data_IF_017285383794
#
_entry.id   IF_017285383794
#
_cell.length_a   1.000
_cell.length_b   1.000
_cell.length_c   1.000
_cell.angle_alpha   90.00
_cell.angle_beta   90.00
_cell.angle_gamma   90.00
#
_symmetry.space_group_name_H-M   'P 1'
#
loop_
_entity.id
_entity.type
_entity.pdbx_description
1 polymer ?
#
# COMPACT_ATOMS: atom_id res chain seq x y z
N UNK A 1 -22.04 -51.37 -19.39
CA UNK A 1 -21.68 -49.76 -20.52
C UNK A 1 -22.25 -48.88 -19.78
N UNK A 2 -21.81 -47.71 -18.51
CA UNK A 2 -22.58 -46.57 -18.32
C UNK A 2 -20.96 -45.69 -18.19
N UNK A 3 -21.36 -44.95 -19.75
CA UNK A 3 -20.53 -43.51 -19.91
C UNK A 3 -20.92 -42.65 -18.77
N UNK A 4 -19.96 -42.31 -18.39
CA UNK A 4 -19.71 -41.10 -16.98
C UNK A 4 -20.06 -39.49 -18.32
N UNK A 5 -20.95 -38.94 -17.46
CA UNK A 5 -20.97 -37.63 -18.03
C UNK A 5 -19.95 -36.42 -18.11
N UNK A 6 -19.80 -35.85 -18.80
CA UNK A 6 -18.38 -34.76 -19.06
C UNK A 6 -19.22 -33.61 -18.50
N UNK A 7 -18.26 -32.97 -17.79
CA UNK A 7 -18.17 -32.13 -17.46
C UNK A 7 -19.28 -30.63 -18.08
N UNK A 8 -19.96 -30.15 -17.39
CA UNK A 8 -20.67 -28.97 -18.14
C UNK A 8 -19.78 -27.67 -18.17
N UNK A 9 -19.29 -27.33 -19.15
CA UNK A 9 -18.39 -26.12 -19.25
C UNK A 9 -19.30 -24.74 -19.21
N UNK A 10 -19.40 -24.30 -17.89
CA UNK A 10 -19.75 -22.94 -18.19
C UNK A 10 -19.49 -21.87 -19.10
N UNK A 11 -20.46 -20.81 -20.00
CA UNK A 11 -19.76 -20.36 -20.48
C UNK A 11 -19.25 -18.88 -19.26
N UNK A 12 -18.17 -18.41 -20.07
CA UNK A 12 -17.20 -17.30 -19.05
C UNK A 12 -18.42 -15.82 -19.14
N UNK A 13 -18.53 -15.35 -18.42
CA UNK A 13 -19.60 -14.70 -18.02
C UNK A 13 -19.46 -13.54 -19.23
N UNK A 14 -19.24 -12.71 -20.05
CA UNK A 14 -19.06 -11.22 -20.66
C UNK A 14 -18.58 -10.48 -19.77
N UNK A 15 -17.12 -9.77 -20.48
CA UNK A 15 -16.31 -8.91 -19.32
C UNK A 15 -17.18 -7.75 -19.60
N UNK A 16 -18.39 -7.56 -18.29
CA UNK A 16 -18.56 -6.05 -18.34
C UNK A 16 -17.46 -4.97 -18.76
N UNK A 17 -17.77 -4.27 -20.12
CA UNK A 17 -17.01 -3.10 -19.89
C UNK A 17 -16.47 -2.12 -18.55
N UNK A 18 -14.91 -1.98 -18.46
CA UNK A 18 -14.50 -1.45 -17.13
C UNK A 18 -14.67 -0.24 -17.16
N UNK A 19 -15.89 0.70 -16.44
CA UNK A 19 -15.37 2.20 -16.44
C UNK A 19 -15.17 2.10 -15.06
N UNK A 20 -13.63 2.39 -14.87
CA UNK A 20 -13.02 2.23 -13.17
C UNK A 20 -13.64 4.09 -13.34
N UNK A 21 -13.85 3.28 -11.77
CA UNK A 21 -14.14 5.43 -10.81
C UNK A 21 -12.76 6.11 -10.71
N UNK A 22 -13.25 7.10 -12.48
CA UNK A 22 -12.13 8.40 -12.38
C UNK A 22 -12.41 9.01 -11.20
N UNK A 23 -10.93 9.37 -10.43
CA UNK A 23 -10.96 10.48 -9.67
C UNK A 23 -10.93 11.68 -10.69
N UNK A 24 -11.05 12.81 -9.92
CA UNK A 24 -11.10 13.96 -10.73
C UNK A 24 -9.38 14.56 -10.51
N UNK A 25 -8.54 13.86 -9.38
CA UNK A 25 -7.25 14.39 -9.77
C UNK A 25 -6.43 13.42 -10.47
N UNK A 26 -5.59 13.92 -10.74
CA UNK A 26 -4.44 13.08 -11.85
C UNK A 26 -3.73 11.90 -10.90
N UNK A 27 -3.38 11.30 -11.03
CA UNK A 27 -2.28 10.47 -10.22
C UNK A 27 -1.15 11.22 -9.78
N UNK A 28 -0.23 12.10 -10.64
CA UNK A 28 0.66 13.11 -9.98
C UNK A 28 0.65 13.95 -9.30
N UNK A 29 -1.27 14.64 -9.16
CA UNK A 29 -1.77 15.16 -7.88
C UNK A 29 -1.96 14.52 -6.62
N UNK A 30 -2.67 13.36 -6.99
CA UNK A 30 -2.68 12.44 -5.81
C UNK A 30 -1.31 12.52 -4.80
N UNK A 31 -0.58 12.29 -5.96
CA UNK A 31 0.70 11.68 -5.28
C UNK A 31 1.51 12.68 -4.74
N UNK A 32 0.82 14.15 -5.10
CA UNK A 32 1.90 15.26 -4.38
C UNK A 32 0.58 15.76 -3.13
N UNK A 33 -0.73 15.60 -3.32
CA UNK A 33 -1.61 15.62 -2.37
C UNK A 33 -0.99 14.44 -1.01
N UNK A 34 -0.11 13.64 -1.40
CA UNK A 34 -0.11 12.55 -0.39
C UNK A 34 0.95 12.67 0.59
N UNK A 35 2.29 13.46 -0.13
CA UNK A 35 3.24 14.07 0.57
C UNK A 35 2.75 15.76 1.29
N UNK A 36 2.01 16.28 0.92
CA UNK A 36 1.57 17.48 1.02
C UNK A 36 0.94 17.50 2.55
N UNK A 37 -0.24 16.37 2.71
CA UNK A 37 -0.36 15.86 4.22
C UNK A 37 0.54 15.12 4.84
N UNK A 38 0.81 14.57 4.33
CA UNK A 38 2.05 13.88 5.53
C UNK A 38 3.18 15.00 6.37
N UNK A 39 3.32 15.36 5.08
CA UNK A 39 3.60 16.88 5.73
C UNK A 39 3.38 17.40 6.63
N UNK A 40 2.00 18.20 6.46
CA UNK A 40 1.32 18.51 7.36
C UNK A 40 1.30 18.06 8.44
N UNK A 41 0.90 16.84 8.65
CA UNK A 41 0.38 15.77 9.56
C UNK A 41 1.65 15.96 10.48
N UNK A 42 2.73 15.72 10.01
CA UNK A 42 4.12 15.99 11.03
C UNK A 42 4.67 16.95 11.69
N UNK A 43 4.32 17.64 10.46
CA UNK A 43 5.15 19.50 11.31
C UNK A 43 4.04 19.64 12.43
N UNK A 44 2.49 19.45 12.66
CA UNK A 44 1.66 19.96 13.32
C UNK A 44 1.78 18.26 14.97
N UNK A 45 2.35 17.19 14.48
CA UNK A 45 2.20 16.51 15.17
C UNK A 45 3.82 16.19 15.91
N UNK A 46 4.83 16.59 15.66
CA UNK A 46 5.87 16.43 15.39
C UNK A 46 6.24 14.88 15.19
N UNK A 47 6.15 14.11 14.65
CA UNK A 47 6.14 12.97 14.49
C UNK A 47 5.77 12.65 12.96
N UNK A 48 6.18 11.82 12.18
CA UNK A 48 5.49 11.26 11.35
C UNK A 48 6.38 10.11 10.20
N UNK A 49 5.64 9.33 8.96
CA UNK A 49 6.21 9.09 8.34
C UNK A 49 6.79 9.56 7.09
N UNK A 50 7.67 10.55 6.60
CA UNK A 50 8.11 11.62 5.25
C UNK A 50 8.54 10.85 4.80
N UNK A 51 9.29 10.23 5.08
CA UNK A 51 10.22 9.16 4.46
C UNK A 51 9.68 8.51 3.40
N UNK A 52 8.78 7.60 3.85
CA UNK A 52 7.46 7.11 3.13
C UNK A 52 6.81 7.38 2.23
N UNK A 53 6.04 8.40 2.72
CA UNK A 53 5.70 9.91 1.69
C UNK A 53 6.23 10.11 0.47
N UNK A 54 7.62 10.17 0.40
CA UNK A 54 8.64 10.51 -0.24
C UNK A 54 8.85 9.44 -1.63
N UNK A 55 8.66 8.32 -1.03
CA UNK A 55 9.38 7.07 -1.96
C UNK A 55 7.61 6.03 -2.49
N UNK A 56 6.85 6.43 -1.01
CA UNK A 56 6.00 5.80 -2.13
C UNK A 56 4.02 6.07 -2.64
N UNK A 57 4.19 7.73 -2.70
CA UNK A 57 3.17 8.28 -3.04
C UNK A 57 2.71 7.86 -4.84
N UNK A 58 3.64 8.27 -5.48
CA UNK A 58 3.57 7.62 -7.05
C UNK A 58 2.85 6.35 -7.07
N UNK A 59 3.04 5.51 -5.91
CA UNK A 59 3.01 4.00 -6.23
C UNK A 59 1.47 4.11 -5.79
N UNK A 60 1.41 4.23 -4.30
CA UNK A 60 -0.36 4.41 -3.62
C UNK A 60 -1.18 4.92 -4.57
N UNK A 61 -0.98 6.30 -5.15
CA UNK A 61 -1.50 6.98 -6.41
C UNK A 61 -1.63 5.41 -7.90
N UNK A 62 -0.74 5.35 -7.80
CA UNK A 62 -1.41 4.52 -9.19
C UNK A 62 -2.20 3.71 -8.99
N UNK A 63 -1.25 3.08 -7.79
CA UNK A 63 -2.78 1.39 -7.48
C UNK A 63 -4.34 2.05 -7.15
N UNK A 64 -4.43 3.51 -6.21
CA UNK A 64 -5.78 3.44 -6.32
C UNK A 64 -6.35 4.24 -7.29
N UNK A 65 -5.94 5.00 -8.58
CA UNK A 65 -6.60 5.54 -9.13
C UNK A 65 -6.10 4.97 -10.80
N UNK A 66 -5.05 4.23 -10.68
CA UNK A 66 -5.47 3.33 -12.30
C UNK A 66 -5.23 1.87 -12.03
N UNK A 67 -4.38 1.44 -11.34
CA UNK A 67 -3.75 -0.03 -11.37
C UNK A 67 -4.67 -0.88 -10.43
N UNK A 68 -5.55 -0.42 -10.27
CA UNK A 68 -6.91 -1.39 -9.44
C UNK A 68 -8.02 -1.33 -9.84
N UNK A 69 -8.65 -2.57 -10.51
CA UNK A 69 -9.93 -2.35 -10.75
C UNK A 69 -10.77 -2.57 -9.27
N UNK A 70 -11.17 -0.98 -8.13
CA UNK A 70 -11.94 -1.13 -7.05
C UNK A 70 -12.85 -0.74 -7.13
N UNK A 71 -14.04 -1.49 -6.60
CA UNK A 71 -15.83 -0.84 -6.33
C UNK A 71 -15.87 0.45 -5.45
N UNK A 72 -17.06 0.79 -5.39
CA UNK A 72 -17.29 1.85 -4.23
C UNK A 72 -16.63 1.99 -3.03
N UNK A 73 -16.51 2.74 -2.35
CA UNK A 73 -15.88 2.46 -0.78
C UNK A 73 -17.35 2.17 -0.06
N UNK A 74 -17.29 1.30 0.44
CA UNK A 74 -18.94 0.59 1.68
C UNK A 74 -18.38 1.47 2.99
N UNK A 75 -17.70 2.41 3.10
CA UNK A 75 -17.23 3.11 4.22
C UNK A 75 -17.59 4.06 4.45
N UNK A 76 -18.07 4.44 5.63
CA UNK A 76 -18.09 6.05 5.84
C UNK A 76 -17.18 7.06 5.61
N UNK A 77 -17.06 8.16 4.84
CA UNK A 77 -16.20 9.00 4.87
C UNK A 77 -15.14 9.74 6.07
N UNK A 78 -16.43 9.45 7.40
CA UNK A 78 -15.25 9.90 7.97
C UNK A 78 -15.30 8.08 9.58
N UNK A 79 -14.40 7.73 9.26
CA UNK A 79 -14.02 6.14 10.15
C UNK A 79 -14.74 6.45 11.03
N UNK A 80 -15.51 5.17 11.72
CA UNK A 80 -16.07 5.16 13.35
C UNK A 80 -14.98 4.99 14.28
N UNK A 81 -15.07 5.43 15.09
CA UNK A 81 -14.35 5.04 16.41
C UNK A 81 -13.97 3.18 16.04
N UNK A 82 -13.31 2.52 16.95
CA UNK A 82 -12.50 1.46 17.12
C UNK A 82 -13.78 0.64 18.04
N UNK A 83 -14.83 -0.04 17.77
CA UNK A 83 -16.21 -0.69 18.46
C UNK A 83 -15.50 -2.17 19.03
N UNK A 84 -14.23 -2.91 19.04
CA UNK A 84 -13.91 -3.93 19.63
C UNK A 84 -13.47 -5.18 18.65
N UNK A 85 -12.98 -6.56 18.89
CA UNK A 85 -12.55 -7.13 18.03
C UNK A 85 -14.23 -8.18 17.88
N UNK A 86 -13.98 -8.47 16.76
CA UNK A 86 -14.71 -9.48 16.09
C UNK A 86 -15.63 -10.68 17.89
N UNK A 87 -16.54 -10.43 17.92
CA UNK A 87 -17.48 -11.40 19.01
C UNK A 87 -18.42 -11.76 18.86
N UNK A 88 -19.35 -12.65 20.18
CA UNK A 88 -20.82 -12.80 19.54
C UNK A 88 -21.42 -11.19 20.06
N UNK A 89 -20.80 -10.12 20.77
CA UNK A 89 -21.53 -8.87 21.60
C UNK A 89 -21.31 -8.12 20.44
N UNK A 90 -20.51 -8.12 18.90
CA UNK A 90 -20.18 -7.33 18.53
C UNK A 90 -19.93 -8.32 17.09
N UNK A 91 -21.69 -8.19 16.28
CA UNK A 91 -22.13 -9.32 15.33
C UNK A 91 -21.28 -8.52 14.02
N UNK A 92 -21.65 -6.95 13.88
CA UNK A 92 -21.59 -5.85 12.94
C UNK A 92 -19.91 -5.80 12.32
N UNK A 93 -19.06 -6.24 13.02
CA UNK A 93 -17.93 -5.88 12.61
C UNK A 93 -17.32 -5.81 11.11
N UNK A 94 -17.01 -4.65 10.89
CA UNK A 94 -16.48 -4.49 9.69
C UNK A 94 -14.73 -4.25 9.59
N UNK A 95 -14.49 -4.29 8.49
CA UNK A 95 -13.23 -4.24 8.43
C UNK A 95 -12.53 -3.39 7.60
N UNK A 96 -11.17 -2.34 7.71
CA UNK A 96 -11.04 -1.42 6.80
C UNK A 96 -11.05 -1.70 5.74
N UNK A 97 -11.09 -3.16 4.70
CA UNK A 97 -10.79 -3.29 2.99
C UNK A 97 -12.43 -2.62 2.62
N UNK A 98 -13.31 -2.46 3.69
CA UNK A 98 -14.17 -1.79 2.99
C UNK A 98 -14.15 -0.62 1.90
N UNK A 99 -13.08 0.41 2.58
CA UNK A 99 -12.55 1.54 1.73
C UNK A 99 -11.87 1.46 0.94
N UNK A 100 -11.26 0.02 0.13
CA UNK A 100 -11.44 -0.32 -1.00
C UNK A 100 -12.47 -1.20 -1.56
N UNK A 101 -13.64 -0.97 -1.48
CA UNK A 101 -14.80 -1.51 -1.65
C UNK A 101 -15.39 -2.95 -1.08
N UNK A 102 -16.29 -3.17 -2.10
CA UNK A 102 -17.15 -4.52 -1.84
C UNK A 102 -16.56 -5.86 -1.62
N UNK A 103 -15.77 -6.97 -1.36
CA UNK A 103 -15.62 -8.02 -1.54
C UNK A 103 -16.32 -8.92 -2.16
N UNK A 104 -16.07 -8.86 -3.55
CA UNK A 104 -17.13 -9.70 -4.51
C UNK A 104 -16.00 -10.38 -5.57
N UNK A 105 -16.90 -10.76 -6.68
CA UNK A 105 -15.68 -11.42 -7.81
C UNK A 105 -14.92 -11.46 -8.19
N UNK A 106 -15.19 -9.80 -8.48
CA UNK A 106 -15.14 -8.95 -10.01
C UNK A 106 -13.96 -7.51 -9.49
N UNK A 107 -13.92 -7.06 -8.47
CA UNK A 107 -12.88 -6.40 -7.85
C UNK A 107 -11.87 -6.50 -7.44
N UNK A 108 -10.82 -5.70 -7.17
CA UNK A 108 -9.39 -6.52 -6.97
C UNK A 108 -9.20 -5.85 -5.48
N UNK A 109 -8.29 -6.47 -4.62
CA UNK A 109 -8.27 -6.41 -3.32
C UNK A 109 -6.40 -5.79 -3.20
N UNK A 110 -6.53 -5.11 -2.21
CA UNK A 110 -5.24 -4.24 -1.82
C UNK A 110 -4.81 -4.29 -0.36
N UNK A 111 -3.32 -5.49 -0.53
CA UNK A 111 -2.94 -5.83 0.81
C UNK A 111 -1.95 -4.68 0.82
N UNK A 112 -1.89 -3.93 2.13
CA UNK A 112 -0.65 -3.36 2.57
C UNK A 112 0.12 -4.06 3.42
N UNK A 113 1.23 -4.56 2.95
CA UNK A 113 1.71 -5.07 3.74
C UNK A 113 2.74 -4.21 5.08
N UNK A 114 3.99 -3.40 4.29
CA UNK A 114 4.29 -2.50 5.31
C UNK A 114 2.97 -2.17 6.09
N UNK A 115 2.39 -2.02 7.15
CA UNK A 115 1.28 -2.18 7.99
C UNK A 115 1.67 -0.73 8.39
N UNK A 116 3.04 0.09 8.72
CA UNK A 116 3.52 1.12 9.67
C UNK A 116 3.42 2.75 8.32
N UNK A 117 2.63 2.15 7.09
CA UNK A 117 2.99 2.84 5.90
C UNK A 117 1.83 3.56 5.96
N UNK A 118 0.50 3.30 7.40
CA UNK A 118 -0.48 3.56 7.19
C UNK A 118 -0.70 5.23 7.39
N UNK A 119 0.04 6.44 7.88
CA UNK A 119 -0.26 7.38 7.62
C UNK A 119 -0.28 8.39 6.01
N UNK A 120 0.75 7.49 5.41
CA UNK A 120 0.78 7.79 3.54
C UNK A 120 -0.49 6.86 2.97
N UNK A 121 -0.92 6.18 3.14
CA UNK A 121 -2.29 4.89 2.89
C UNK A 121 -3.13 6.16 3.16
N UNK A 122 -3.71 6.49 4.91
CA UNK A 122 -4.80 7.40 4.94
C UNK A 122 -4.55 8.61 4.41
N UNK A 123 -3.50 9.36 3.96
CA UNK A 123 -3.39 10.47 2.99
C UNK A 123 -3.85 9.98 1.91
N UNK A 124 -3.11 8.88 1.35
CA UNK A 124 -3.91 8.72 -0.47
C UNK A 124 -5.54 8.05 -0.11
N UNK A 125 -6.40 7.90 0.58
CA UNK A 125 -7.79 7.62 1.12
C UNK A 125 -8.22 8.50 0.88
N UNK A 126 -7.88 9.87 1.44
CA UNK A 126 -8.43 11.29 1.35
C UNK A 126 -7.97 11.99 -0.14
N UNK A 127 -6.89 11.72 -0.64
CA UNK A 127 -6.73 12.09 -1.88
C UNK A 127 -7.53 11.23 -2.76
N UNK A 128 -7.94 10.39 -2.81
CA UNK A 128 -8.64 9.34 -4.52
C UNK A 128 -10.14 9.28 -3.45
N UNK A 129 -10.55 10.62 -2.48
CA UNK A 129 -12.16 10.77 -2.07
C UNK A 129 -12.24 9.46 -1.17
N UNK A 130 -12.18 8.53 -1.13
CA UNK A 130 -12.29 6.96 0.29
C UNK A 130 -12.50 7.61 1.73
N UNK A 131 -12.31 8.89 1.78
CA UNK A 131 -11.81 9.06 3.05
C UNK A 131 -11.88 10.88 3.42
N UNK A 132 -12.35 11.25 4.88
CA UNK A 132 -12.27 12.70 4.51
C UNK A 132 -11.35 13.09 5.50
N UNK A 133 -11.03 14.22 4.87
CA UNK A 133 -9.57 15.07 5.74
C UNK A 133 -9.56 14.95 7.30
N UNK A 134 -11.18 14.88 7.93
CA UNK A 134 -11.18 15.06 9.19
C UNK A 134 -10.85 13.81 10.04
N UNK A 135 -10.82 12.65 9.32
CA UNK A 135 -10.34 11.19 9.80
C UNK A 135 -9.10 10.94 10.00
N UNK A 136 -8.18 12.14 9.26
CA UNK A 136 -6.62 12.21 10.03
C UNK A 136 -6.66 13.03 11.41
N UNK A 137 -7.58 13.87 11.52
CA UNK A 137 -7.49 14.22 12.78
C UNK A 137 -7.89 12.91 13.89
N UNK A 138 -8.33 11.86 13.76
CA UNK A 138 -8.62 10.90 14.87
C UNK A 138 -6.25 10.01 14.52
N UNK A 139 -6.18 10.16 14.03
CA UNK A 139 -4.90 9.28 13.62
C UNK A 139 -3.71 9.18 15.29
N UNK A 140 -3.70 7.74 15.53
CA UNK A 140 -2.96 7.37 16.68
C UNK A 140 -3.73 7.81 17.95
N UNK A 141 -4.95 8.19 17.73
CA UNK A 141 -5.71 8.84 19.29
C UNK A 141 -6.47 7.33 19.86
N UNK A 142 -6.19 7.24 21.16
CA UNK A 142 -7.18 5.95 21.99
C UNK A 142 -8.59 5.94 21.34
N UNK A 143 -8.78 4.96 21.37
CA UNK A 143 -10.44 4.60 20.64
C UNK A 143 -10.41 4.73 19.39
N UNK A 144 -9.73 5.19 18.58
CA UNK A 144 -9.90 5.48 17.03
C UNK A 144 -9.90 4.34 16.70
N UNK A 145 -9.79 3.49 14.93
CA UNK A 145 -9.90 2.98 14.04
C UNK A 145 -8.29 3.45 13.62
N UNK A 146 -8.15 4.92 12.87
CA UNK A 146 -7.10 5.22 12.40
C UNK A 146 -5.89 4.73 13.08
N UNK A 147 -5.18 3.74 12.76
CA UNK A 147 -4.29 3.57 13.70
C UNK A 147 -2.73 3.69 13.46
N UNK A 148 -1.89 3.90 14.20
CA UNK A 148 -0.05 4.37 13.49
C UNK A 148 0.28 3.33 12.70
N UNK A 149 0.10 1.84 12.84
CA UNK A 149 0.48 0.35 12.74
C UNK A 149 -1.20 0.41 12.14
N UNK A 150 -1.17 -0.39 10.51
CA UNK A 150 -2.88 -0.45 10.84
C UNK A 150 -2.70 -1.12 10.81
N UNK A 151 -4.09 -2.02 11.32
CA UNK A 151 -5.02 -3.28 11.55
C UNK A 151 -6.15 -3.17 10.68
N UNK A 152 -6.63 -5.03 10.96
CA UNK A 152 -7.33 -4.86 9.47
C UNK A 152 -8.79 -4.15 9.68
N UNK A 153 -8.93 -3.56 11.14
CA UNK A 153 -10.02 -2.77 11.01
C UNK A 153 -9.91 -1.04 10.66
N UNK A 154 -8.47 -0.93 10.45
CA UNK A 154 -8.14 0.76 10.38
C UNK A 154 -8.66 0.63 8.84
N UNK A 155 -8.70 2.07 8.09
CA UNK A 155 -9.26 2.41 6.99
C UNK A 155 -8.08 1.64 5.35
N UNK A 156 -8.31 1.19 4.63
CA UNK A 156 -7.44 0.64 3.77
C UNK A 156 -7.19 -0.28 3.66
N UNK A 157 -7.05 -1.23 5.11
CA UNK A 157 -6.22 -2.04 5.92
C UNK A 157 -7.19 -3.35 5.20
N UNK A 158 -6.54 -4.70 4.52
CA UNK A 158 -7.39 -6.27 3.84
C UNK A 158 -7.40 -6.73 5.23
N UNK A 159 -6.22 -6.48 5.99
CA UNK A 159 -5.74 -7.84 7.07
C UNK A 159 -5.02 -6.59 8.17
N UNK A 160 -4.71 -7.80 9.46
CA UNK A 160 -3.37 -7.22 10.27
C UNK A 160 -2.29 -7.77 9.57
N UNK A 161 -1.64 -6.59 9.73
CA UNK A 161 0.07 -6.63 8.79
C UNK A 161 1.20 -6.03 9.60
N UNK A 162 0.96 -5.45 11.41
CA UNK A 162 1.15 -5.14 11.83
C UNK A 162 2.99 -5.75 12.27
N UNK A 163 3.38 -7.04 11.53
CA UNK A 163 4.58 -7.97 11.74
C UNK A 163 4.98 -8.39 9.90
N UNK A 164 5.73 -7.81 9.67
CA UNK A 164 6.40 -8.14 8.01
C UNK A 164 6.50 -9.17 7.79
N UNK A 165 6.31 -9.38 6.44
CA UNK A 165 6.68 -11.12 5.59
C UNK A 165 4.66 -11.34 5.33
N UNK A 166 3.61 -11.20 6.43
CA UNK A 166 2.61 -11.89 6.20
C UNK A 166 1.77 -11.24 5.38
N UNK A 167 1.92 -10.45 4.99
CA UNK A 167 0.94 -9.75 3.79
C UNK A 167 1.03 -10.36 2.34
N UNK A 168 2.02 -10.77 2.20
CA UNK A 168 1.91 -11.49 0.97
C UNK A 168 1.58 -12.80 0.60
N UNK A 169 2.02 -13.54 1.81
CA UNK A 169 1.42 -15.09 2.00
C UNK A 169 -0.03 -15.03 2.29
N UNK A 170 -0.41 -14.16 2.97
CA UNK A 170 -2.14 -13.86 3.20
C UNK A 170 -2.62 -13.83 1.67
N UNK A 171 -2.41 -12.74 1.36
CA UNK A 171 -2.94 -12.37 -0.08
C UNK A 171 -2.71 -13.16 -0.91
N UNK A 172 -1.83 -14.52 -1.12
CA UNK A 172 -1.75 -15.81 -2.02
C UNK A 172 -2.71 -16.51 -1.68
N UNK A 173 -3.14 -16.68 -0.58
CA UNK A 173 -4.02 -17.76 -0.32
C UNK A 173 -5.10 -17.28 -0.63
N UNK A 174 -6.03 -15.50 -0.36
CA UNK A 174 -6.45 -15.34 -0.99
C UNK A 174 -6.99 -15.32 -2.33
N UNK A 175 -6.19 -15.05 -3.17
CA UNK A 175 -5.80 -15.37 -4.73
C UNK A 175 -6.17 -17.04 -5.06
N UNK A 176 -5.31 -17.38 -4.38
CA UNK A 176 -5.97 -19.07 -4.85
C UNK A 176 -7.09 -19.29 -4.51
N UNK A 177 -7.68 -19.03 -3.41
CA UNK A 177 -9.06 -19.44 -3.24
C UNK A 177 -9.85 -18.24 -4.66
N UNK A 178 -10.08 -17.53 -4.75
CA UNK A 178 -10.65 -16.53 -5.66
C UNK A 178 -10.33 -17.33 -6.80
N UNK A 179 -9.14 -17.73 -7.55
CA UNK A 179 -9.01 -17.99 -8.49
C UNK A 179 -10.13 -19.51 -8.96
N UNK A 180 -9.51 -20.26 -7.76
CA UNK A 180 -10.47 -21.85 -7.84
C UNK A 180 -11.65 -21.70 -7.74
N UNK A 181 -12.65 -20.22 -7.09
CA UNK A 181 -13.69 -20.28 -7.24
C UNK A 181 -14.02 -19.17 -9.19
N UNK A 182 -13.40 -19.22 -9.33
CA UNK A 182 -13.45 -18.70 -10.89
C UNK A 182 -13.72 -16.81 -11.13
N UNK A 183 -13.17 -16.41 -9.57
CA UNK A 183 -13.59 -14.82 -9.53
C UNK A 183 -11.85 -14.15 -10.52
N UNK A 184 -12.66 -12.80 -11.26
CA UNK A 184 -11.82 -12.35 -12.73
C UNK A 184 -10.93 -11.35 -11.45
N UNK A 185 -11.43 -10.56 -10.32
CA UNK A 185 -10.49 -9.84 -9.67
C UNK A 185 -9.52 -10.05 -9.00
N UNK A 186 -8.06 -9.42 -9.06
CA UNK A 186 -6.92 -9.72 -8.92
C UNK A 186 -6.47 -9.25 -6.90
N UNK A 187 -5.21 -9.55 -7.04
CA UNK A 187 -5.08 -9.58 -5.46
C UNK A 187 -3.77 -8.80 -5.33
N UNK A 188 -3.38 -7.24 -5.07
CA UNK A 188 -2.83 -6.52 -5.34
C UNK A 188 -1.90 -6.53 -3.69
N UNK A 189 -0.80 -6.59 -4.03
CA UNK A 189 0.15 -6.44 -2.75
C UNK A 189 0.89 -5.41 -2.40
N UNK A 190 1.18 -4.39 -1.84
CA UNK A 190 2.03 -3.09 -2.02
C UNK A 190 2.62 -3.67 -0.52
N UNK A 191 4.44 -3.60 -0.92
CA UNK A 191 5.57 -3.85 0.10
C UNK A 191 6.25 -3.13 0.08
N UNK A 192 7.28 -3.44 1.24
CA UNK A 192 8.42 -2.75 1.10
C UNK A 192 9.70 -3.85 1.10
N UNK A 193 10.63 -3.48 0.25
CA UNK A 193 11.89 -4.06 0.23
C UNK A 193 12.80 -4.65 1.76
N UNK A 194 11.93 -3.60 2.97
CA UNK A 194 12.32 -5.00 4.04
C UNK A 194 12.11 -6.05 4.42
N UNK A 195 10.93 -5.90 4.01
CA UNK A 195 9.90 -7.47 4.08
C UNK A 195 10.88 -9.05 3.17
N UNK A 196 11.64 -8.27 2.24
CA UNK A 196 12.58 -9.78 1.41
C UNK A 196 13.73 -10.01 3.07
N UNK A 197 13.60 -9.25 4.13
CA UNK A 197 14.47 -10.10 4.66
C UNK A 197 13.40 -11.12 5.80
N UNK A 198 12.16 -11.18 5.57
CA UNK A 198 11.65 -12.17 6.42
C UNK A 198 11.26 -13.18 5.30
N UNK A 199 11.25 -14.74 5.99
CA UNK A 199 11.96 -15.86 5.38
C UNK A 199 10.47 -16.15 4.60
N UNK A 200 9.12 -15.50 5.20
CA UNK A 200 7.77 -16.03 4.81
C UNK A 200 7.50 -15.20 3.55
N UNK A 201 8.17 -14.46 2.93
CA UNK A 201 7.99 -13.76 1.61
C UNK A 201 8.82 -14.90 0.69
N UNK A 202 9.69 -14.95 1.22
CA UNK A 202 10.64 -16.01 0.13
C UNK A 202 9.04 -17.32 0.11
N UNK A 203 8.69 -17.77 0.79
CA UNK A 203 7.64 -19.03 1.23
C UNK A 203 6.72 -18.72 -0.07
N UNK A 204 5.81 -17.84 0.73
CA UNK A 204 4.90 -16.87 -0.30
C UNK A 204 4.90 -17.23 -2.09
N UNK A 205 6.29 -16.72 -2.58
CA UNK A 205 6.54 -16.49 -3.87
C UNK A 205 6.33 -18.50 -4.33
N UNK A 206 7.28 -18.93 -3.58
CA UNK A 206 7.36 -20.54 -3.47
C UNK A 206 6.13 -20.95 -3.99
N UNK A 207 5.13 -21.01 -3.10
CA UNK A 207 3.61 -21.51 -3.00
C UNK A 207 2.97 -20.49 -3.81
N UNK A 208 3.21 -19.69 -4.46
CA UNK A 208 2.21 -18.80 -5.65
C UNK A 208 2.55 -19.46 -6.66
N UNK A 209 4.12 -19.53 -7.10
CA UNK A 209 4.81 -20.12 -8.21
C UNK A 209 4.31 -21.76 -8.28
N UNK A 210 4.38 -22.64 -7.71
CA UNK A 210 3.65 -23.77 -7.84
C UNK A 210 2.90 -23.99 -7.66
N UNK A 211 1.78 -22.94 -7.05
CA UNK A 211 0.39 -23.31 -7.44
C UNK A 211 -0.36 -22.60 -8.43
N UNK A 212 0.58 -21.83 -9.59
CA UNK A 212 0.04 -21.20 -10.65
C UNK A 212 -0.61 -19.66 -10.01
N UNK A 213 -0.32 -19.26 -9.31
CA UNK A 213 -1.66 -18.04 -8.78
C UNK A 213 -0.79 -16.63 -9.66
N UNK A 214 -1.87 -16.63 -10.75
CA UNK A 214 -1.60 -15.60 -11.64
C UNK A 214 -2.16 -14.46 -11.22
N UNK A 215 -3.34 -14.34 -10.37
CA UNK A 215 -3.97 -13.47 -10.29
C UNK A 215 -3.15 -12.86 -9.02
N UNK A 216 -2.48 -12.95 -8.54
CA UNK A 216 -1.45 -12.57 -7.13
C UNK A 216 -0.52 -11.71 -8.07
N UNK A 217 -0.21 -10.18 -8.04
CA UNK A 217 0.88 -9.06 -8.10
C UNK A 217 1.26 -8.59 -6.55
N UNK A 218 2.40 -8.05 -6.84
CA UNK A 218 2.86 -7.03 -5.86
C UNK A 218 3.54 -5.58 -6.48
N UNK A 219 3.73 -4.54 -6.14
CA UNK A 219 4.29 -3.78 -5.90
C UNK A 219 5.38 -3.35 -4.60
N UNK A 220 6.26 -3.32 -5.00
CA UNK A 220 7.51 -3.16 -3.49
C UNK A 220 8.16 -1.70 -3.75
N UNK A 221 7.97 -0.75 -3.06
CA UNK A 221 8.89 0.20 -2.63
C UNK A 221 10.38 -0.16 -2.25
N UNK A 222 11.17 -0.34 -2.97
CA UNK A 222 12.19 -0.35 -3.01
C UNK A 222 13.75 1.08 -2.64
N UNK A 223 13.32 1.44 -1.60
CA UNK A 223 13.90 2.42 -0.52
C UNK A 223 15.10 2.71 -0.32
N UNK A 224 15.71 1.45 -0.22
CA UNK A 224 17.07 0.82 0.57
C UNK A 224 17.02 1.43 2.08
N UNK A 225 15.99 1.80 2.36
CA UNK A 225 15.72 1.97 4.03
C UNK A 225 15.14 1.23 4.69
N UNK A 226 15.32 0.96 6.27
CA UNK A 226 14.68 0.60 7.80
C UNK A 226 14.57 0.93 8.76
N UNK A 227 14.30 0.60 9.50
CA UNK A 227 13.69 1.26 10.76
C UNK A 227 15.49 1.57 11.77
N UNK A 228 16.34 0.88 11.63
CA UNK A 228 17.71 1.15 11.96
C UNK A 228 19.27 1.51 11.08
N UNK A 229 18.04 1.95 9.70
CA UNK A 229 19.24 3.03 8.47
C UNK A 229 19.08 2.26 7.28
N UNK A 230 19.89 2.29 6.83
CA UNK A 230 20.52 1.84 5.34
C UNK A 230 20.49 0.01 5.29
N UNK A 231 19.27 -0.18 4.29
CA UNK A 231 19.23 -1.70 4.65
C UNK A 231 20.43 -2.16 4.15
N UNK A 232 21.66 -2.06 3.76
CA UNK A 232 22.95 -2.52 3.49
C UNK A 232 23.99 -2.75 4.61
N UNK A 233 23.72 -1.91 5.32
CA UNK A 233 24.43 -1.63 6.92
C UNK A 233 23.55 -2.19 8.05
N UNK A 234 22.60 -2.47 7.66
CA UNK A 234 21.79 -3.68 8.43
C UNK A 234 21.35 -4.62 8.63
N UNK A 235 21.59 -5.19 7.17
CA UNK A 235 21.32 -6.75 6.78
C UNK A 235 21.14 -6.87 4.99
N UNK A 236 22.43 -6.78 4.36
CA UNK A 236 21.86 -7.11 2.87
C UNK A 236 21.37 -7.80 2.50
N UNK A 237 20.94 -7.39 1.49
CA UNK A 237 19.54 -8.07 0.63
C UNK A 237 20.14 -8.85 -0.28
N UNK A 238 21.16 -7.94 -1.53
CA UNK A 238 21.75 -8.51 -2.73
C UNK A 238 21.11 -8.02 -3.46
N UNK A 239 21.10 -8.80 -4.76
CA UNK A 239 19.92 -8.92 -5.66
C UNK A 239 18.72 -9.41 -5.85
N UNK A 240 17.73 -8.42 -5.08
CA UNK A 240 16.18 -8.75 -5.12
C UNK A 240 15.37 -9.01 -6.19
N UNK A 241 16.44 -8.79 -7.77
CA UNK A 241 15.31 -9.28 -8.77
C UNK A 241 15.69 -10.58 -8.93
N UNK A 242 16.72 -10.82 -8.70
CA UNK A 242 17.43 -12.32 -9.34
C UNK A 242 16.63 -13.59 -7.87
N UNK A 243 16.56 -12.95 -6.81
CA UNK A 243 16.19 -13.95 -6.00
C UNK A 243 14.58 -14.24 -6.21
N UNK A 244 13.52 -13.23 -6.68
CA UNK A 244 12.70 -13.21 -6.90
C UNK A 244 12.32 -14.56 -8.02
N UNK A 245 12.93 -14.09 -8.97
CA UNK A 245 12.86 -14.78 -10.28
C UNK A 245 13.57 -16.50 -10.23
N UNK A 246 14.08 -16.71 -9.35
CA UNK A 246 15.05 -17.99 -8.72
C UNK A 246 13.94 -18.78 -7.93
N UNK A 247 12.94 -18.23 -7.37
CA UNK A 247 11.64 -18.31 -6.24
C UNK A 247 10.66 -18.66 -7.37
N UNK A 248 10.13 -18.32 -8.84
CA UNK A 248 9.25 -18.93 -9.81
C UNK A 248 8.95 -17.64 -9.76
N UNK A 249 8.46 -16.30 -9.51
CA UNK A 249 7.78 -14.74 -9.93
C UNK A 249 8.37 -14.62 -11.25
N UNK A 250 7.25 -14.00 -11.72
CA UNK A 250 8.12 -12.63 -13.15
C UNK A 250 8.42 -11.74 -12.36
N UNK A 251 9.33 -11.01 -12.76
CA UNK A 251 9.31 -9.77 -12.18
C UNK A 251 9.92 -8.72 -13.09
N UNK A 252 9.42 -7.60 -12.81
CA UNK A 252 9.31 -6.51 -13.57
C UNK A 252 10.08 -5.63 -12.63
N UNK A 253 11.22 -4.02 -13.21
CA UNK A 253 11.61 -3.42 -12.72
C UNK A 253 10.96 -2.22 -13.00
N UNK A 254 11.04 -1.07 -12.39
CA UNK A 254 10.54 0.77 -12.56
C UNK A 254 11.25 1.41 -11.89
N UNK A 255 11.21 2.89 -12.11
CA UNK A 255 11.27 3.76 -11.62
C UNK A 255 9.98 4.27 -10.94
N UNK A 256 10.05 4.71 -9.29
CA UNK A 256 9.07 4.46 -8.90
C UNK A 256 8.09 5.83 -9.21
N UNK A 257 9.28 6.81 -9.25
CA UNK A 257 8.41 8.59 -9.68
C UNK A 257 8.28 8.43 -11.68
N UNK A 258 8.33 7.53 -11.73
CA UNK A 258 7.94 7.80 -13.46
C UNK A 258 6.49 6.78 -13.79
N UNK A 259 5.59 7.21 -13.72
CA UNK A 259 3.86 6.58 -13.80
C UNK A 259 4.03 5.65 -15.26
N UNK A 260 4.85 5.92 -16.26
CA UNK A 260 5.09 5.93 -17.66
C UNK A 260 5.74 4.25 -17.24
N UNK A 261 6.47 4.56 -16.68
CA UNK A 261 7.30 3.14 -16.32
C UNK A 261 6.33 2.45 -15.54
N UNK A 262 5.91 2.64 -14.22
CA UNK A 262 5.28 1.92 -13.19
C UNK A 262 4.01 1.31 -14.24
N UNK A 263 3.39 2.13 -14.87
CA UNK A 263 2.01 1.89 -15.79
C UNK A 263 2.60 -0.25 -16.56
N UNK A 264 3.91 0.34 -17.59
CA UNK A 264 4.15 -0.26 -18.35
C UNK A 264 5.21 -1.58 -17.52
N UNK A 265 5.55 -1.77 -16.32
CA UNK A 265 6.17 -2.73 -15.72
C UNK A 265 4.81 -3.65 -15.04
N UNK A 266 3.74 -2.78 -14.80
CA UNK A 266 2.62 -3.86 -14.36
C UNK A 266 1.53 -4.15 -15.49
N UNK A 267 2.02 -4.12 -16.60
CA UNK A 267 1.40 -4.76 -17.76
C UNK A 267 2.40 -5.76 -18.62
N UNK A 268 3.18 -5.73 -17.52
CA UNK A 268 4.48 -6.92 -18.26
C UNK A 268 3.32 -8.82 -17.73
N UNK A 269 3.38 -9.50 -18.67
CA UNK A 269 2.49 -10.50 -18.93
C UNK A 269 3.31 -11.68 -18.04
N UNK A 270 2.39 -12.12 -17.15
CA UNK A 270 2.64 -13.27 -15.85
C UNK A 270 1.98 -14.47 -15.83
N UNK A 271 1.67 -15.36 -16.94
CA UNK A 271 0.93 -16.44 -16.83
C UNK A 271 1.34 -17.51 -16.20
N UNK A 272 0.13 -18.12 -15.11
CA UNK A 272 1.02 -19.02 -14.65
C UNK A 272 1.56 -18.73 -13.06
N UNK A 273 2.41 -17.48 -13.34
CA UNK A 273 2.94 -16.77 -12.04
C UNK A 273 2.84 -15.45 -11.22
N UNK A 274 3.37 -15.21 -9.82
CA UNK A 274 2.87 -13.96 -9.35
C UNK A 274 3.74 -13.10 -10.02
N UNK A 275 3.61 -11.66 -10.38
CA UNK A 275 4.02 -10.56 -10.80
C UNK A 275 4.92 -9.99 -9.66
N UNK A 276 5.93 -9.99 -9.37
CA UNK A 276 6.66 -8.70 -8.50
C UNK A 276 6.85 -7.35 -9.02
N UNK A 277 6.74 -6.53 -8.99
CA UNK A 277 6.99 -5.18 -9.60
C UNK A 277 7.67 -4.27 -8.42
N UNK A 278 8.82 -4.55 -9.00
CA UNK A 278 10.37 -3.56 -7.96
C UNK A 278 10.34 -2.29 -8.49
N UNK A 279 9.53 -1.34 -7.32
CA UNK A 279 9.92 0.08 -8.03
C UNK A 279 11.03 0.59 -7.00
N UNK A 280 11.93 1.14 -7.48
CA UNK A 280 13.04 1.94 -7.04
C UNK A 280 12.53 2.86 -6.84
N UNK A 281 12.77 3.40 -5.56
CA UNK A 281 12.41 4.91 -5.46
C UNK A 281 13.11 5.32 -4.56
N UNK A 282 13.07 7.21 -4.16
CA UNK A 282 13.98 7.72 -3.17
C UNK A 282 13.21 8.34 -1.93
N UNK A 283 13.80 7.50 -1.05
CA UNK A 283 13.45 8.36 0.34
C UNK A 283 13.25 9.53 0.96
N UNK A 284 13.72 10.42 -0.12
CA UNK A 284 13.39 11.99 -0.01
C UNK A 284 13.15 12.53 -0.71
N UNK A 285 12.15 12.07 -2.12
CA UNK A 285 11.65 12.70 -3.06
C UNK A 285 10.87 13.52 -2.88
N UNK A 286 10.77 14.87 -3.62
CA UNK A 286 9.96 15.59 -3.36
C UNK A 286 10.47 16.71 -2.03
N UNK A 287 11.09 16.13 -0.63
CA UNK A 287 11.37 16.55 0.43
C UNK A 287 12.99 16.25 0.48
N UNK A 288 13.87 16.86 -0.38
CA UNK A 288 14.83 16.81 -0.36
C UNK A 288 15.74 17.01 0.88
N UNK A 289 15.28 18.65 1.53
CA UNK A 289 16.10 18.77 2.56
C UNK A 289 15.71 17.46 4.27
N UNK A 290 15.39 16.22 3.89
CA UNK A 290 15.34 15.13 4.77
C UNK A 290 16.35 14.63 4.59
N UNK A 291 17.45 14.54 3.30
CA UNK A 291 18.84 14.04 3.19
C UNK A 291 19.42 14.22 4.35
N UNK A 292 19.50 15.10 4.68
CA UNK A 292 20.41 16.05 5.96
C UNK A 292 19.54 15.04 7.38
N UNK A 293 19.21 13.89 7.61
CA UNK A 293 18.97 13.14 8.54
C UNK A 293 19.00 11.38 8.51
N UNK A 294 19.70 11.30 7.05
CA UNK A 294 20.10 10.06 6.82
C UNK A 294 20.98 9.70 7.81
N UNK A 295 21.00 8.14 8.31
CA UNK A 295 20.12 7.36 7.46
C UNK A 295 19.11 7.27 8.50
N UNK A 296 18.43 8.26 9.22
CA UNK A 296 17.38 7.99 10.46
C UNK A 296 16.35 8.90 9.55
N UNK A 297 16.18 7.98 8.64
CA UNK A 297 14.36 8.63 7.91
C UNK A 297 13.31 7.76 8.20
N UNK A 298 13.28 6.63 9.06
CA UNK A 298 11.69 6.05 8.70
C UNK A 298 11.08 6.57 9.41
N UNK A 299 11.12 7.37 10.85
CA UNK A 299 10.00 8.14 11.97
C UNK A 299 10.78 8.91 11.87
N UNK A 300 10.22 10.31 11.29
CA UNK A 300 10.81 11.83 11.65
C UNK A 300 10.03 12.62 13.09
N UNK A 301 11.05 12.45 13.97
CA UNK A 301 10.22 13.39 14.87
C UNK A 301 11.73 14.49 15.23
N UNK A 302 11.27 15.72 15.58
CA UNK A 302 12.18 16.73 15.12
C UNK A 302 13.07 17.03 16.87
N UNK A 303 13.87 17.22 16.83
CA UNK A 303 15.30 16.76 17.78
C UNK A 303 14.50 18.35 18.78
N UNK A 304 14.34 19.45 17.83
CA UNK A 304 14.42 20.85 18.48
C UNK A 304 13.01 21.33 17.42
N UNK A 305 12.48 22.28 18.47
CA UNK A 305 11.45 23.32 17.72
C UNK A 305 12.41 24.05 16.43
N UNK A 306 13.68 24.42 16.31
CA UNK A 306 14.20 25.01 15.90
C UNK A 306 14.33 24.17 14.35
N UNK A 307 14.70 22.73 14.51
CA UNK A 307 14.74 21.89 13.36
C UNK A 307 13.60 21.86 12.48
N UNK A 308 12.06 21.76 13.29
CA UNK A 308 11.12 21.66 13.38
C UNK A 308 10.75 23.20 12.09
N UNK A 309 10.85 23.98 12.96
CA UNK A 309 10.58 25.51 12.46
C UNK A 309 11.36 25.66 11.00
N UNK A 310 12.73 25.43 10.80
CA UNK A 310 13.69 25.17 9.68
C UNK A 310 12.77 24.35 8.45
N UNK A 311 12.60 22.70 9.12
CA UNK A 311 12.16 21.83 8.19
C UNK A 311 11.10 22.33 7.38
N UNK A 312 9.63 22.82 8.45
CA UNK A 312 8.60 23.52 8.07
C UNK A 312 9.04 24.33 6.70
N UNK A 313 9.62 25.39 6.82
CA UNK A 313 9.91 25.98 5.48
C UNK A 313 10.69 25.52 4.45
N UNK A 314 11.54 24.71 4.57
CA UNK A 314 12.15 24.28 3.73
C UNK A 314 11.25 23.26 2.73
N UNK A 315 10.62 22.04 3.54
CA UNK A 315 10.44 21.15 3.22
C UNK A 315 9.03 21.95 2.08
N UNK A 316 7.87 22.72 2.92
CA UNK A 316 7.16 23.73 1.85
C UNK A 316 7.30 24.23 1.02
N UNK A 317 8.60 24.70 1.25
CA UNK A 317 9.50 25.40 -0.47
C UNK A 317 9.46 24.41 -1.74
N UNK A 318 9.91 23.14 -1.39
CA UNK A 318 10.39 21.98 -2.10
C UNK A 318 8.80 21.40 -2.99
N UNK A 319 7.80 21.32 -1.68
CA UNK A 319 6.30 21.04 -2.29
C UNK A 319 5.48 22.03 -3.14
N UNK A 320 5.69 23.20 -3.07
CA UNK A 320 5.16 24.12 -3.48
C UNK A 320 4.16 24.69 -2.55
N UNK A 321 4.02 24.40 -1.43
CA UNK A 321 2.95 24.52 -0.30
C UNK A 321 3.51 25.76 0.31
N UNK A 322 2.13 26.05 1.27
CA UNK A 322 2.45 27.56 2.37
C UNK A 322 3.13 26.56 3.49
N UNK A 323 4.06 27.20 4.40
CA UNK A 323 4.52 26.50 5.66
C UNK A 323 3.35 26.25 6.43
N UNK A 324 3.22 24.79 7.57
CA UNK A 324 2.23 25.14 7.88
C UNK A 324 2.41 26.15 9.51
N UNK A 325 1.00 27.18 9.62
CA UNK A 325 0.93 27.36 10.69
C UNK A 325 0.59 26.35 12.05
N UNK A 326 2.16 26.84 13.01
CA UNK A 326 2.31 26.54 14.91
C UNK A 326 1.75 26.70 15.11
N UNK A 327 0.36 26.56 16.25
CA UNK A 327 0.07 27.34 17.10
C UNK A 327 0.87 27.35 18.29
N UNK A 328 0.86 28.22 18.90
CA UNK A 328 1.74 28.76 20.33
C UNK A 328 0.98 27.77 21.44
N UNK A 329 1.89 26.70 21.34
CA UNK A 329 1.05 25.70 22.78
C UNK A 329 1.41 26.58 24.04
#
# INVERSE_FOLDING_TARGET
>A
MHQPGGPSQARPLPAQEREPLRNEKTTEEIARGIRARVFEHTIRNNGGYLSQACSAAEQLAFLYNEGLNLGPSTMPMVPPPFGGVPSADNPDYVTGAGYNGPFDAVHDRLFIAPAHYALVAYACLIEVGRMAPEGLGMFNRDGSSVEMIGAEHSPGMEVHNGTLGIGLSTAAGLAWGRKRMGHSGQVCVFMSDGEVQEGQTWEAVQAAAHHGIDNLWAIMDVNRQQCDGAMDEVMTVGDIATKFRDFGAVVAECDAHDLKAMRAARATPHPGRPLIVLAHSRPTQGMESLMSRFPRLHYVRFKSEEERARMNIEIAAELGVAPVALEAH
#
